data_IF_161670652987
#
_entry.id   IF_161670652987
#
_cell.length_a   1.000
_cell.length_b   1.000
_cell.length_c   1.000
_cell.angle_alpha   90.00
_cell.angle_beta   90.00
_cell.angle_gamma   90.00
#
_symmetry.space_group_name_H-M   'P 1'
#
loop_
_entity.id
_entity.type
_entity.pdbx_description
1 polymer ?
#
# COMPACT_ATOMS: atom_id res chain seq x y z
N UNK A 1 5.42 29.64 -16.51
CA UNK A 1 4.95 29.32 -15.39
C UNK A 1 5.12 27.95 -14.96
N UNK A 2 5.70 28.01 -13.86
CA UNK A 2 6.01 26.87 -13.28
C UNK A 2 5.46 25.31 -13.18
N UNK A 3 6.10 24.63 -14.00
CA UNK A 3 5.72 23.40 -13.74
C UNK A 3 5.26 22.44 -12.83
N UNK A 4 4.22 21.96 -12.97
CA UNK A 4 3.95 21.18 -11.24
C UNK A 4 4.87 20.34 -11.14
N UNK A 5 4.59 19.80 -9.94
CA UNK A 5 6.26 19.29 -9.71
C UNK A 5 5.17 17.49 -9.03
N UNK A 6 5.06 17.05 -9.61
CA UNK A 6 4.12 15.53 -9.75
C UNK A 6 4.83 14.19 -8.53
N UNK A 7 5.99 14.66 -8.48
CA UNK A 7 6.66 13.57 -7.66
C UNK A 7 6.55 14.03 -6.03
N UNK A 8 6.47 15.60 -6.21
CA UNK A 8 6.48 16.81 -4.60
C UNK A 8 5.10 16.20 -4.21
N UNK A 9 4.11 16.16 -5.18
CA UNK A 9 2.48 15.59 -4.67
C UNK A 9 3.26 14.49 -3.71
N UNK A 10 3.47 13.58 -4.59
CA UNK A 10 3.14 12.63 -4.18
C UNK A 10 3.81 12.14 -3.18
N UNK A 11 5.45 13.02 -2.90
CA UNK A 11 6.18 12.66 -1.39
C UNK A 11 5.46 13.40 -0.29
N UNK A 12 4.74 14.61 -0.63
CA UNK A 12 3.91 15.05 0.15
C UNK A 12 2.48 14.12 0.61
N UNK A 13 1.96 13.77 -0.04
CA UNK A 13 0.75 12.58 0.29
C UNK A 13 1.30 11.40 1.15
N UNK A 14 2.77 10.92 1.48
CA UNK A 14 3.23 10.16 1.95
C UNK A 14 3.91 10.59 3.59
N UNK A 15 4.04 12.03 3.58
CA UNK A 15 4.35 13.03 4.33
C UNK A 15 3.21 12.72 5.42
N UNK A 16 1.96 13.67 5.14
CA UNK A 16 1.03 13.59 5.40
C UNK A 16 0.21 12.00 5.63
N UNK A 17 0.47 11.47 5.29
CA UNK A 17 -0.12 9.76 6.14
C UNK A 17 0.74 9.85 7.25
N UNK A 18 2.01 9.72 6.82
CA UNK A 18 2.64 9.66 8.05
C UNK A 18 2.42 10.20 9.37
N UNK A 19 1.93 11.43 9.55
CA UNK A 19 1.24 12.70 10.10
C UNK A 19 -0.32 11.88 10.79
N UNK A 20 -0.60 11.17 9.98
CA UNK A 20 -2.08 10.65 10.18
C UNK A 20 -3.13 12.21 9.66
N UNK A 21 -2.67 12.94 8.85
CA UNK A 21 -3.38 14.27 8.67
C UNK A 21 -4.15 13.90 7.40
N UNK A 22 -5.70 13.43 7.07
CA UNK A 22 -6.54 12.71 6.26
C UNK A 22 -6.86 13.66 5.68
N UNK A 23 -6.52 15.05 6.07
CA UNK A 23 -7.19 15.87 5.47
C UNK A 23 -6.70 16.38 4.38
N UNK A 24 -4.93 16.47 4.64
CA UNK A 24 -4.34 17.00 3.85
C UNK A 24 -4.36 15.99 2.99
N UNK A 25 -4.33 14.56 3.12
CA UNK A 25 -4.19 13.47 2.34
C UNK A 25 -5.45 13.56 1.15
N UNK A 26 -6.51 13.49 2.07
CA UNK A 26 -7.53 13.77 0.77
C UNK A 26 -7.55 15.01 0.03
N UNK A 27 -6.57 16.15 0.03
CA UNK A 27 -6.89 17.32 0.07
C UNK A 27 -5.91 17.51 -1.54
N UNK A 28 -5.14 16.24 -1.28
CA UNK A 28 -3.92 16.21 -2.79
C UNK A 28 -4.57 15.40 -3.94
N UNK A 29 -5.73 14.97 -4.12
CA UNK A 29 -6.47 14.21 -4.82
C UNK A 29 -7.85 14.54 -5.17
N UNK A 30 -8.40 14.23 -6.47
CA UNK A 30 -9.81 14.65 -7.19
C UNK A 30 -10.62 13.92 -5.90
N UNK A 31 -11.94 14.75 -5.55
CA UNK A 31 -13.02 13.98 -4.89
C UNK A 31 -13.59 12.47 -5.09
N UNK A 32 -12.86 12.33 -6.59
CA UNK A 32 -13.78 10.93 -7.04
C UNK A 32 -12.43 10.36 -7.63
N UNK A 33 -10.97 10.25 -6.89
CA UNK A 33 -10.35 9.83 -6.64
C UNK A 33 -9.94 8.28 -6.29
N UNK A 34 -9.95 7.33 -6.94
CA UNK A 34 -9.66 5.51 -6.43
C UNK A 34 -8.58 5.00 -6.12
N UNK A 35 -8.61 4.36 -5.36
CA UNK A 35 -7.33 3.31 -5.13
C UNK A 35 -7.63 2.26 -5.44
N UNK A 36 -6.71 1.68 -5.99
CA UNK A 36 -7.02 -0.47 -6.91
C UNK A 36 -5.97 -1.07 -6.31
N UNK A 37 -6.33 -1.49 -5.17
CA UNK A 37 -5.18 -2.71 -4.83
C UNK A 37 -5.22 -3.90 -5.89
N UNK A 38 -3.79 -4.30 -6.36
CA UNK A 38 -3.49 -5.39 -7.03
C UNK A 38 -2.58 -6.37 -6.27
N UNK A 39 -2.63 -7.30 -6.62
CA UNK A 39 -3.74 -8.37 -8.00
C UNK A 39 -5.56 -8.14 -7.50
N UNK A 40 -5.64 -8.26 -6.21
CA UNK A 40 -7.31 -8.19 -5.65
C UNK A 40 -8.06 -7.72 -6.72
N UNK A 41 -7.65 -6.28 -6.87
CA UNK A 41 -8.96 -5.53 -7.79
C UNK A 41 -10.00 -4.85 -6.74
N UNK A 42 -9.64 -5.19 -5.53
CA UNK A 42 -9.90 -4.08 -4.51
C UNK A 42 -10.06 -2.34 -4.47
N UNK A 43 -11.35 -1.56 -4.87
CA UNK A 43 -11.21 -0.08 -4.52
C UNK A 43 -11.59 0.16 -4.02
N UNK A 44 -11.53 1.47 -3.46
CA UNK A 44 -12.02 2.56 -2.43
C UNK A 44 -11.64 3.56 -2.57
N UNK A 45 -12.50 4.23 -1.91
CA UNK A 45 -11.99 6.23 -2.39
C UNK A 45 -11.14 6.29 -2.00
N UNK A 46 -10.32 7.42 -2.54
CA UNK A 46 -8.67 7.56 -2.07
C UNK A 46 -8.56 7.89 -0.31
N UNK A 47 -9.34 8.82 0.45
CA UNK A 47 -9.41 8.89 1.65
C UNK A 47 -9.85 7.95 2.57
N UNK A 48 -10.51 7.17 1.98
CA UNK A 48 -11.03 5.71 2.40
C UNK A 48 -10.30 4.85 2.69
N UNK A 49 -9.49 4.96 1.59
CA UNK A 49 -8.14 3.86 1.36
C UNK A 49 -7.13 4.51 2.87
N UNK A 50 -7.03 5.97 2.46
CA UNK A 50 -6.01 5.83 3.87
C UNK A 50 -6.17 5.91 4.96
N UNK A 51 -7.34 6.37 5.35
CA UNK A 51 -8.11 5.52 6.44
C UNK A 51 -8.18 4.69 7.02
N UNK A 52 -8.23 3.46 6.08
CA UNK A 52 -8.49 2.04 6.76
C UNK A 52 -7.00 1.90 6.44
N UNK A 53 -5.82 1.89 6.20
CA UNK A 53 -4.33 1.82 6.29
C UNK A 53 -4.30 2.37 7.39
N UNK A 54 -4.46 3.48 8.39
CA UNK A 54 -4.26 4.12 9.09
C UNK A 54 -4.74 3.36 10.05
N UNK A 55 -6.37 3.07 10.19
CA UNK A 55 -6.42 2.22 11.40
C UNK A 55 -6.04 0.94 11.67
N UNK A 56 -5.81 0.28 10.51
CA UNK A 56 -5.14 -1.11 10.71
C UNK A 56 -3.84 -0.93 11.00
N UNK A 57 -3.02 0.14 11.10
CA UNK A 57 -1.95 0.44 11.42
C UNK A 57 -1.40 1.74 11.76
N UNK A 58 -2.13 1.87 13.20
CA UNK A 58 -1.99 3.57 13.83
C UNK A 58 -0.74 4.02 13.80
N UNK A 59 0.47 3.34 13.82
CA UNK A 59 1.86 3.76 14.08
C UNK A 59 2.59 3.46 12.57
N UNK A 60 2.00 3.33 11.71
CA UNK A 60 2.31 3.19 10.46
C UNK A 60 3.17 4.06 9.70
N UNK A 61 4.09 4.15 9.12
CA UNK A 61 4.73 5.00 8.80
C UNK A 61 5.37 4.50 7.08
N UNK A 62 5.12 5.63 6.27
CA UNK A 62 5.77 5.02 4.75
C UNK A 62 7.13 5.29 4.45
N UNK A 63 7.95 5.19 3.95
CA UNK A 63 9.25 5.90 3.38
C UNK A 63 9.15 5.26 2.16
N UNK A 64 9.34 6.50 1.38
CA UNK A 64 9.18 6.28 0.13
C UNK A 64 11.11 6.19 -0.61
N UNK A 65 11.24 5.07 -1.14
CA UNK A 65 12.20 4.49 -1.48
C UNK A 65 12.87 5.40 -2.65
N UNK A 66 12.42 4.92 -3.57
CA UNK A 66 12.25 6.03 -4.87
C UNK A 66 10.82 6.66 -5.38
N UNK A 67 11.22 7.38 -6.29
CA UNK A 67 9.75 8.51 -6.16
C UNK A 67 10.36 8.73 -7.84
N UNK A 68 9.58 8.27 -9.38
CA UNK A 68 9.79 8.17 -10.36
C UNK A 68 8.73 8.93 -11.30
N UNK A 69 8.82 10.65 -12.07
CA UNK A 69 7.54 10.84 -12.41
C UNK A 69 7.77 11.03 -14.01
N UNK A 70 6.68 10.68 -14.43
CA UNK A 70 6.47 10.86 -16.49
C UNK A 70 5.74 11.53 -16.42
N UNK A 71 5.17 12.41 -17.18
CA UNK A 71 4.05 12.74 -17.94
C UNK A 71 2.82 12.78 -16.77
N UNK A 72 2.18 12.46 -16.66
CA UNK A 72 0.84 12.48 -15.42
C UNK A 72 1.06 10.80 -14.38
N UNK A 73 2.17 10.25 -14.73
CA UNK A 73 2.51 9.38 -13.95
C UNK A 73 3.67 9.61 -12.87
N UNK A 74 3.59 8.93 -11.72
CA UNK A 74 4.45 8.89 -10.54
C UNK A 74 4.53 7.25 -10.34
N UNK A 75 5.82 6.93 -10.15
CA UNK A 75 5.35 5.78 -9.02
C UNK A 75 6.37 5.85 -8.16
N UNK A 76 5.54 5.32 -7.42
CA UNK A 76 6.51 5.41 -6.05
C UNK A 76 7.12 3.99 -5.33
N UNK A 77 8.31 3.88 -4.98
CA UNK A 77 8.62 2.21 -4.57
C UNK A 77 8.29 2.94 -3.02
N UNK A 78 7.90 1.88 -2.06
CA UNK A 78 7.87 2.52 -0.60
C UNK A 78 8.04 1.54 0.23
N UNK A 79 8.17 1.10 1.52
CA UNK A 79 8.37 0.45 2.57
C UNK A 79 7.34 1.32 3.73
N UNK A 80 6.50 -0.05 3.86
CA UNK A 80 5.21 0.47 4.69
C UNK A 80 5.99 -0.28 6.26
N UNK A 81 5.99 0.23 7.55
CA UNK A 81 5.54 -0.60 8.91
C UNK A 81 4.64 0.07 9.40
N UNK A 82 4.44 -0.81 10.26
CA UNK A 82 3.83 -0.72 11.38
C UNK A 82 3.15 -1.83 12.34
N UNK A 83 2.18 -1.80 13.52
CA UNK A 83 1.79 -2.88 14.30
C UNK A 83 0.71 -3.04 13.79
N UNK A 84 -0.14 -3.83 13.53
CA UNK A 84 -1.47 -4.22 13.13
C UNK A 84 -2.23 -4.27 14.57
N UNK A 85 -2.57 -3.18 14.66
CA UNK A 85 -3.24 -2.88 15.92
C UNK A 85 -5.02 -2.65 15.66
N UNK A 86 -5.42 -2.84 14.70
CA UNK A 86 -6.55 -2.51 14.08
C UNK A 86 -7.60 -2.90 13.16
N UNK A 87 -8.43 -2.90 12.71
CA UNK A 87 -8.75 -4.17 11.77
C UNK A 87 -8.63 -3.71 10.26
N UNK A 88 -8.22 -4.61 9.31
CA UNK A 88 -7.67 -4.37 8.36
C UNK A 88 -8.59 -5.09 7.26
N UNK A 89 -8.97 -4.44 5.97
CA UNK A 89 -9.92 -4.44 5.33
C UNK A 89 -9.34 -5.78 4.49
N UNK A 90 -9.87 -6.80 3.74
CA UNK A 90 -9.44 -7.78 3.33
C UNK A 90 -10.76 -7.99 1.84
N UNK A 91 -10.16 -8.37 0.93
CA UNK A 91 -11.57 -8.81 0.14
C UNK A 91 -12.29 -10.07 0.43
N UNK A 92 -11.34 -10.69 1.38
CA UNK A 92 -12.10 -11.70 1.76
C UNK A 92 -12.58 -11.17 3.52
N UNK A 93 -12.99 -10.57 3.72
CA UNK A 93 -13.66 -9.73 4.84
C UNK A 93 -12.80 -9.06 5.66
N UNK A 94 -12.87 -8.54 6.78
CA UNK A 94 -11.99 -7.81 7.66
C UNK A 94 -11.23 -8.53 8.59
N UNK A 95 -9.91 -8.50 8.77
CA UNK A 95 -9.30 -9.16 9.58
C UNK A 95 -9.17 -8.22 10.76
N UNK A 96 -9.44 -9.11 11.87
CA UNK A 96 -9.42 -8.48 13.05
C UNK A 96 -7.48 -8.19 13.65
N UNK A 97 -7.52 -7.36 14.52
CA UNK A 97 -5.87 -6.78 14.73
C UNK A 97 -5.45 -8.44 15.22
N UNK A 98 -4.13 -8.43 14.99
CA UNK A 98 -3.19 -9.69 15.33
C UNK A 98 -1.84 -8.91 16.24
N UNK A 99 -1.92 -7.70 16.31
CA UNK A 99 -0.65 -7.24 17.16
C UNK A 99 0.72 -7.42 16.77
N UNK A 100 0.50 -7.88 15.64
CA UNK A 100 1.79 -7.97 14.88
C UNK A 100 2.89 -6.81 14.05
N UNK A 101 3.77 -6.70 13.66
CA UNK A 101 4.78 -6.13 12.86
C UNK A 101 4.71 -6.29 12.06
N UNK A 102 4.53 -5.47 10.70
CA UNK A 102 4.66 -5.45 9.28
C UNK A 102 5.41 -4.74 8.88
N UNK A 103 6.09 -5.50 8.01
CA UNK A 103 7.35 -4.42 6.87
C UNK A 103 6.69 -4.61 5.33
N UNK A 104 6.31 -4.12 4.63
CA UNK A 104 5.91 -4.42 3.68
C UNK A 104 6.41 -3.59 2.36
N UNK A 105 6.91 -4.02 1.82
CA UNK A 105 7.50 -2.81 0.22
C UNK A 105 6.28 -3.31 -0.70
N UNK A 106 5.69 -2.00 -0.73
CA UNK A 106 5.18 -1.88 -2.09
C UNK A 106 5.17 -1.11 -2.89
N UNK A 107 4.57 -0.86 -4.11
CA UNK A 107 4.65 0.16 -5.05
C UNK A 107 3.31 0.78 -5.40
N UNK A 108 3.32 1.82 -5.56
CA UNK A 108 2.03 2.90 -5.90
C UNK A 108 2.37 3.41 -7.50
N UNK A 109 1.35 3.56 -8.50
CA UNK A 109 1.72 3.86 -9.18
C UNK A 109 0.25 5.11 -9.37
N UNK A 110 0.69 6.17 -9.27
CA UNK A 110 -0.35 7.43 -9.22
C UNK A 110 -0.40 8.41 -10.77
N UNK A 111 -1.84 8.20 -11.05
CA UNK A 111 -2.06 9.32 -11.90
C UNK A 111 -2.75 10.58 -11.39
N UNK A 112 -1.95 11.47 -12.28
CA UNK A 112 -1.92 13.21 -11.72
C UNK A 112 -2.30 13.52 -12.64
N UNK A 113 -3.53 14.93 -12.44
CA UNK A 113 -3.96 15.70 -13.72
C UNK A 113 -4.16 17.11 -12.60
N UNK A 114 -3.41 18.01 -13.36
CA UNK A 114 -3.63 19.39 -12.91
C UNK A 114 -3.69 19.50 -11.71
N UNK A 115 -2.11 18.92 -11.10
CA UNK A 115 -1.56 19.12 -9.41
C UNK A 115 -2.57 18.09 -9.07
N UNK A 116 -3.22 17.12 -8.73
CA UNK A 116 -4.00 16.47 -8.29
C UNK A 116 -4.41 14.67 -8.34
N UNK A 117 -4.29 14.23 -7.85
CA UNK A 117 -4.05 12.73 -8.06
C UNK A 117 -5.61 12.43 -8.47
N UNK A 118 -5.79 11.38 -9.73
CA UNK A 118 -7.04 11.64 -9.98
C UNK A 118 -7.18 9.45 -9.82
N UNK A 119 -6.48 8.98 -9.65
CA UNK A 119 -6.25 7.59 -9.57
C UNK A 119 -5.08 6.58 -8.81
N UNK A 120 -5.05 5.87 -8.24
CA UNK A 120 -3.76 5.25 -7.56
C UNK A 120 -3.89 4.18 -7.90
N UNK A 121 -2.93 3.10 -7.98
CA UNK A 121 -3.05 1.76 -8.20
C UNK A 121 -1.97 1.21 -6.78
N UNK A 122 -2.18 0.17 -6.04
CA UNK A 122 -1.18 -0.27 -5.34
C UNK A 122 -0.70 -1.44 -5.53
N UNK A 123 0.15 -1.89 -5.51
CA UNK A 123 1.30 -3.21 -5.76
C UNK A 123 1.67 -3.31 -4.76
N UNK A 124 1.61 -4.95 -3.85
CA UNK A 124 2.35 -5.73 -2.87
C UNK A 124 2.00 -6.94 -2.89
N UNK A 125 2.69 -8.08 -2.32
CA UNK A 125 2.50 -9.00 -2.16
C UNK A 125 1.95 -9.33 -0.82
N UNK A 126 0.52 -10.01 -0.92
CA UNK A 126 -0.50 -9.96 -0.11
C UNK A 126 -0.05 -11.39 0.65
N UNK A 127 0.28 -12.76 -0.29
CA UNK A 127 1.09 -13.50 0.65
C UNK A 127 2.07 -13.64 1.81
N UNK A 128 2.63 -12.03 1.76
CA UNK A 128 4.00 -11.89 2.45
C UNK A 128 3.49 -10.89 3.41
N UNK A 129 2.01 -10.60 3.22
CA UNK A 129 1.77 -9.27 4.23
C UNK A 129 1.00 -10.13 5.22
N UNK A 130 0.21 -11.78 4.57
CA UNK A 130 -0.66 -12.10 5.23
C UNK A 130 0.43 -13.31 6.64
N UNK A 131 1.49 -13.72 6.11
CA UNK A 131 2.62 -14.50 6.12
C UNK A 131 3.05 -13.50 7.84
N UNK A 132 2.80 -12.69 7.32
CA UNK A 132 3.54 -11.12 8.69
C UNK A 132 2.44 -11.28 9.44
N UNK A 133 1.21 -11.06 9.32
CA UNK A 133 0.37 -11.26 10.08
C UNK A 133 -0.21 -12.90 11.07
N UNK A 134 0.75 -13.71 10.20
CA UNK A 134 0.62 -15.14 11.32
C UNK A 134 -0.47 -16.17 10.65
N UNK A 135 -1.29 -14.92 9.44
CA UNK A 135 -2.01 -16.10 9.14
C UNK A 135 -2.33 -16.33 7.43
N UNK A 136 -0.85 -17.19 7.68
CA UNK A 136 -0.32 -18.20 6.36
C UNK A 136 -1.19 -18.64 5.65
N UNK A 137 -1.36 -18.44 4.93
CA UNK A 137 -2.59 -19.39 3.65
C UNK A 137 -2.12 -20.94 3.83
N UNK A 138 -1.99 -21.31 5.66
CA UNK A 138 -2.14 -22.46 4.92
C UNK A 138 -1.44 -23.43 4.37
N UNK A 139 -2.46 -24.14 3.41
CA UNK A 139 -2.01 -24.94 2.72
C UNK A 139 -1.14 -24.47 1.45
N UNK A 140 -0.89 -23.53 0.95
CA UNK A 140 -0.13 -22.89 -0.01
C UNK A 140 1.02 -23.37 0.85
N UNK A 141 1.41 -22.59 1.89
CA UNK A 141 2.97 -22.67 2.50
C UNK A 141 3.23 -24.29 3.22
N UNK A 142 1.99 -24.62 3.08
CA UNK A 142 2.39 -26.08 3.66
C UNK A 142 3.10 -26.84 2.38
N UNK A 143 2.40 -26.68 1.52
CA UNK A 143 2.65 -27.31 0.32
C UNK A 143 3.62 -26.49 -0.27
N UNK A 144 4.70 -25.47 0.37
CA UNK A 144 5.75 -25.80 -0.46
C UNK A 144 6.20 -26.46 -0.72
N UNK A 145 6.89 -27.02 -1.55
CA UNK A 145 7.37 -28.32 -1.49
C UNK A 145 8.59 -28.05 -1.20
N UNK A 146 8.96 -28.88 -0.36
CA UNK A 146 9.74 -28.94 0.33
C UNK A 146 10.74 -28.79 -0.77
N UNK A 147 11.64 -28.07 -0.74
CA UNK A 147 12.54 -28.22 -1.45
C UNK A 147 12.67 -29.73 -1.69
N UNK A 148 12.90 -29.85 -3.29
CA UNK A 148 12.82 -31.26 -3.74
C UNK A 148 14.58 -31.13 -3.48
N UNK A 149 14.31 -31.97 -2.94
CA UNK A 149 15.53 -32.55 -2.49
C UNK A 149 16.38 -31.98 -3.24
N UNK A 150 17.51 -31.75 -2.97
CA UNK A 150 18.36 -31.53 -3.70
C UNK A 150 18.99 -32.38 -4.46
N UNK A 151 18.51 -33.64 -4.48
CA UNK A 151 18.78 -34.70 -4.57
C UNK A 151 18.26 -34.78 -5.92
N UNK A 152 17.43 -34.05 -5.84
CA UNK A 152 16.73 -33.91 -7.29
C UNK A 152 17.29 -33.00 -8.09
N UNK A 153 18.23 -32.42 -7.78
CA UNK A 153 18.42 -31.38 -8.23
C UNK A 153 19.44 -31.84 -8.87
N UNK A 154 20.31 -33.31 -9.07
CA UNK A 154 21.68 -33.17 -9.67
C UNK A 154 21.13 -34.44 -10.75
#
# INVERSE_FOLDING_TARGET
>A
MATLDNAAIVRELYAAWNKKDMDRVASLATADARVTSVPSGMKMGFREDAEAWATAFPDGEIQAVNVVAQGDYVIAECVGRGTHNGTLKSPAGDIPATGRRVELPFVDCHRLRNGKITESRIYFDTGSMMAQLGLSAGPTATQRPTAPSPEHRH
#
